data_IF_833372133762
#
_entry.id   IF_833372133762
#
_cell.length_a   1.000
_cell.length_b   1.000
_cell.length_c   1.000
_cell.angle_alpha   90.00
_cell.angle_beta   90.00
_cell.angle_gamma   90.00
#
_symmetry.space_group_name_H-M   'P 1'
#
loop_
_entity.id
_entity.type
_entity.pdbx_description
1 polymer ?
#
# COMPACT_ATOMS: atom_id res chain seq x y z
N UNK A 1 -19.75 3.05 17.91
CA UNK A 1 -20.15 2.16 17.15
C UNK A 1 -20.16 1.28 17.12
N UNK A 2 -21.46 0.53 16.42
CA UNK A 2 -21.46 -0.78 16.68
C UNK A 2 -21.05 -1.86 15.60
N UNK A 3 -19.96 -2.69 16.17
CA UNK A 3 -19.53 -3.65 14.92
C UNK A 3 -20.33 -4.54 14.29
N UNK A 4 -21.20 -4.55 14.54
CA UNK A 4 -22.27 -5.47 14.17
C UNK A 4 -23.18 -4.68 12.79
N UNK A 5 -23.02 -3.59 13.01
CA UNK A 5 -23.55 -2.30 12.19
C UNK A 5 -22.87 -2.38 10.67
N UNK A 6 -21.40 -2.33 11.01
CA UNK A 6 -20.34 -2.47 10.02
C UNK A 6 -19.86 -3.36 9.62
N UNK A 7 -20.15 -4.95 9.91
CA UNK A 7 -20.05 -5.81 8.93
C UNK A 7 -21.37 -6.31 8.53
N UNK A 8 -22.29 -5.74 8.60
CA UNK A 8 -23.51 -5.76 8.27
C UNK A 8 -23.43 -4.79 6.62
N UNK A 9 -22.95 -3.62 6.88
CA UNK A 9 -23.15 -2.63 6.01
C UNK A 9 -22.07 -3.85 4.91
N UNK A 10 -20.75 -3.89 4.97
CA UNK A 10 -19.62 -4.76 4.35
C UNK A 10 -20.56 -5.99 3.55
N UNK A 11 -21.47 -6.79 4.55
CA UNK A 11 -22.40 -7.94 3.32
C UNK A 11 -22.81 -7.00 2.63
N UNK A 12 -23.85 -6.28 3.15
CA UNK A 12 -25.13 -5.60 1.81
C UNK A 12 -24.30 -4.85 1.07
N UNK A 13 -22.95 -4.49 0.82
CA UNK A 13 -22.18 -3.64 -0.16
C UNK A 13 -21.70 -5.04 -1.18
N UNK A 14 -21.34 -6.49 -0.94
CA UNK A 14 -20.71 -7.65 -1.73
C UNK A 14 -22.33 -7.86 -2.36
N UNK A 15 -23.42 -7.92 -1.66
CA UNK A 15 -24.39 -8.22 -2.29
C UNK A 15 -25.10 -7.20 -2.80
N UNK A 16 -25.09 -6.93 -3.12
CA UNK A 16 -25.50 -5.40 -3.98
C UNK A 16 -24.42 -5.76 -5.15
N UNK A 17 -23.40 -5.35 -5.15
CA UNK A 17 -22.56 -6.25 -6.32
C UNK A 17 -22.71 -6.97 -6.86
N UNK A 18 -23.04 -8.51 -6.50
CA UNK A 18 -22.90 -9.52 -7.08
C UNK A 18 -24.19 -9.23 -8.28
N UNK A 19 -25.24 -8.61 -7.60
CA UNK A 19 -26.62 -8.63 -8.28
C UNK A 19 -26.29 -7.57 -10.08
N UNK A 20 -25.16 -6.90 -9.88
CA UNK A 20 -25.03 -6.49 -11.63
C UNK A 20 -23.28 -6.27 -11.88
N UNK A 21 -22.61 -7.08 -11.20
CA UNK A 21 -21.04 -7.90 -11.44
C UNK A 21 -20.86 -8.85 -11.01
N UNK A 22 -20.37 -9.87 -12.12
CA UNK A 22 -19.12 -11.17 -11.86
C UNK A 22 -18.56 -10.93 -11.07
N UNK A 23 -18.81 -11.30 -9.91
CA UNK A 23 -17.41 -10.95 -8.43
C UNK A 23 -16.49 -12.21 -9.18
N UNK A 24 -16.92 -13.41 -9.25
CA UNK A 24 -16.11 -14.47 -9.58
C UNK A 24 -15.46 -14.60 -10.37
N UNK A 25 -15.87 -13.58 -11.84
CA UNK A 25 -14.44 -13.83 -13.13
C UNK A 25 -13.73 -12.74 -12.74
N UNK A 26 -14.38 -11.43 -11.83
CA UNK A 26 -13.44 -10.12 -11.40
C UNK A 26 -12.03 -11.12 -9.97
N UNK A 27 -12.58 -11.69 -9.49
CA UNK A 27 -11.63 -12.67 -8.28
C UNK A 27 -10.43 -13.61 -9.51
N UNK A 28 -11.09 -14.22 -10.12
CA UNK A 28 -10.37 -15.16 -10.91
C UNK A 28 -9.72 -14.84 -12.02
N UNK A 29 -10.06 -13.61 -12.12
CA UNK A 29 -9.38 -13.27 -13.35
C UNK A 29 -7.61 -12.95 -13.41
N UNK A 30 -6.88 -12.59 -14.26
CA UNK A 30 -5.20 -13.12 -14.37
C UNK A 30 -4.61 -12.88 -13.29
N UNK A 31 -3.45 -13.34 -13.63
CA UNK A 31 -2.88 -13.31 -11.76
C UNK A 31 -1.91 -12.16 -11.97
N UNK A 32 -1.84 -11.49 -10.95
CA UNK A 32 -0.96 -10.40 -10.46
C UNK A 32 0.62 -10.51 -10.49
N UNK A 33 1.10 -10.89 -11.87
CA UNK A 33 1.99 -10.54 -12.46
C UNK A 33 2.83 -8.87 -12.50
N UNK A 34 4.01 -9.47 -12.32
CA UNK A 34 5.00 -7.93 -12.16
C UNK A 34 4.44 -7.24 -13.11
N UNK A 35 3.96 -7.61 -14.45
CA UNK A 35 3.64 -6.40 -15.72
C UNK A 35 2.47 -6.21 -15.66
N UNK A 36 1.50 -6.77 -15.00
CA UNK A 36 -0.11 -6.16 -14.50
C UNK A 36 0.09 -5.26 -13.47
N UNK A 37 1.29 -5.28 -12.41
CA UNK A 37 1.12 -4.27 -10.70
C UNK A 37 1.87 -2.95 -12.13
N UNK A 38 2.40 -3.22 -13.12
CA UNK A 38 3.56 -1.97 -14.20
C UNK A 38 1.69 -1.49 -14.69
N UNK A 39 1.14 -2.61 -15.70
CA UNK A 39 0.05 -2.00 -16.37
C UNK A 39 -0.84 -1.18 -15.22
N UNK A 40 -0.95 -1.55 -14.11
CA UNK A 40 -1.87 -0.84 -12.96
C UNK A 40 -1.51 0.37 -12.60
N UNK A 41 -0.07 0.28 -12.60
CA UNK A 41 0.35 1.85 -12.18
C UNK A 41 0.33 2.81 -13.64
N UNK A 42 0.36 2.29 -14.60
CA UNK A 42 0.42 2.53 -15.72
C UNK A 42 -0.48 3.51 -16.25
N UNK A 43 -1.86 2.71 -16.21
CA UNK A 43 -3.04 3.33 -16.37
C UNK A 43 -4.10 4.21 -15.88
N UNK A 44 -3.17 3.66 -14.36
CA UNK A 44 -4.05 4.40 -13.10
C UNK A 44 -3.65 6.31 -12.69
N UNK A 45 -1.76 6.14 -13.50
CA UNK A 45 -1.40 7.23 -13.29
C UNK A 45 -2.14 9.16 -13.31
N UNK A 46 -2.89 8.88 -14.18
CA UNK A 46 -3.69 10.10 -14.27
C UNK A 46 -4.59 10.25 -13.07
N UNK A 47 -5.29 9.04 -12.82
CA UNK A 47 -6.63 8.58 -11.85
C UNK A 47 -5.90 9.34 -10.43
N UNK A 48 -4.56 8.44 -10.09
CA UNK A 48 -4.11 8.98 -8.69
C UNK A 48 -3.04 10.36 -8.57
N UNK A 49 -3.53 11.27 -10.06
CA UNK A 49 -3.17 12.55 -10.13
C UNK A 49 -4.48 13.12 -9.59
N UNK A 50 -5.48 12.67 -10.09
CA UNK A 50 -6.09 13.70 -9.91
C UNK A 50 -7.00 13.67 -8.86
N UNK A 51 -7.07 12.48 -7.88
CA UNK A 51 -8.33 11.47 -7.39
C UNK A 51 -7.35 11.75 -6.15
N UNK A 52 -6.08 11.05 -5.82
CA UNK A 52 -5.56 10.85 -4.72
C UNK A 52 -4.74 11.86 -4.33
N UNK A 53 -3.73 12.10 -4.79
CA UNK A 53 -2.33 13.10 -4.73
C UNK A 53 -1.86 14.53 -6.16
N UNK A 54 -2.13 15.36 -5.95
CA UNK A 54 -1.02 16.20 -7.15
C UNK A 54 0.41 16.18 -6.81
N UNK A 55 0.64 15.91 -5.85
CA UNK A 55 1.88 16.17 -5.13
C UNK A 55 3.06 14.55 -5.64
N UNK A 56 1.94 13.76 -6.11
CA UNK A 56 2.58 12.57 -6.69
C UNK A 56 2.59 11.27 -5.13
N UNK A 57 2.33 11.35 -4.12
CA UNK A 57 1.86 10.59 -2.86
C UNK A 57 1.01 9.89 -3.30
N UNK A 58 1.72 8.66 -3.28
CA UNK A 58 0.32 7.37 -3.84
C UNK A 58 0.25 6.25 -2.68
N UNK A 59 0.63 6.50 -1.57
CA UNK A 59 -0.34 5.82 -0.15
C UNK A 59 -1.26 6.46 0.51
N UNK A 60 -1.88 5.78 1.14
CA UNK A 60 -3.36 6.79 2.23
C UNK A 60 -2.74 7.51 3.39
N UNK A 61 -3.48 8.43 3.43
CA UNK A 61 -3.49 9.14 4.44
C UNK A 61 -3.89 8.75 5.64
N UNK A 62 -3.19 8.87 6.72
CA UNK A 62 -3.25 8.74 8.52
C UNK A 62 -3.78 10.14 9.13
N UNK A 63 -4.95 10.26 9.07
CA UNK A 63 -5.38 11.33 9.95
C UNK A 63 -5.87 11.41 11.25
N UNK A 64 -4.43 11.82 12.20
CA UNK A 64 -5.10 11.53 13.81
C UNK A 64 -5.97 12.11 14.07
N UNK A 65 -6.06 13.11 13.87
CA UNK A 65 -7.65 14.28 14.20
C UNK A 65 -8.93 13.33 14.00
N UNK A 66 -8.72 12.16 12.91
CA UNK A 66 -9.88 11.70 12.95
C UNK A 66 -10.53 12.56 11.57
N UNK A 67 -10.08 13.39 11.42
CA UNK A 67 -10.52 14.12 10.25
C UNK A 67 -9.58 14.41 9.07
N UNK A 68 -9.89 14.16 7.33
CA UNK A 68 -9.38 14.31 6.11
C UNK A 68 -8.48 15.77 6.26
N UNK A 69 -7.19 16.12 5.96
CA UNK A 69 -6.09 16.94 5.62
C UNK A 69 -5.91 16.63 4.58
N UNK A 70 -5.26 17.41 3.50
CA UNK A 70 -4.51 16.97 2.59
C UNK A 70 -2.84 17.20 2.70
N UNK A 71 -2.52 17.56 4.06
CA UNK A 71 -1.22 17.37 5.00
C UNK A 71 -1.32 16.10 5.56
N UNK A 72 -2.29 15.75 5.76
CA UNK A 72 -2.06 14.26 6.48
C UNK A 72 -1.44 13.19 5.70
N UNK A 73 -0.87 13.46 4.38
CA UNK A 73 -0.23 12.94 3.49
C UNK A 73 1.13 12.57 4.07
N UNK A 74 2.15 13.41 4.85
CA UNK A 74 3.04 13.71 5.39
C UNK A 74 3.55 12.72 6.85
N UNK A 75 2.45 12.21 6.98
CA UNK A 75 2.42 11.96 8.62
C UNK A 75 3.50 10.17 8.13
N UNK A 76 3.50 9.53 7.08
CA UNK A 76 4.54 8.62 6.89
C UNK A 76 6.02 8.59 6.89
N UNK A 77 6.30 9.47 5.75
CA UNK A 77 7.50 10.14 5.50
C UNK A 77 7.95 10.84 6.77
N UNK A 78 7.21 11.79 7.47
CA UNK A 78 7.83 12.39 8.92
C UNK A 78 7.86 11.25 9.84
N UNK A 79 7.61 10.12 9.83
CA UNK A 79 7.75 9.31 10.52
C UNK A 79 9.06 8.23 10.29
N UNK A 80 9.17 7.96 9.12
CA UNK A 80 10.75 7.54 8.43
C UNK A 80 11.67 9.08 8.60
N UNK A 81 11.60 10.20 8.20
CA UNK A 81 12.53 11.01 8.93
C UNK A 81 13.09 10.83 10.62
N UNK A 82 12.18 10.27 11.62
CA UNK A 82 12.85 10.25 12.91
C UNK A 82 14.27 9.43 12.76
N UNK A 83 14.31 8.40 11.89
CA UNK A 83 14.99 7.50 12.07
C UNK A 83 16.71 7.69 11.52
N UNK A 84 16.40 9.13 10.22
CA UNK A 84 17.14 9.36 9.32
C UNK A 84 18.56 10.52 10.04
N UNK A 85 20.05 10.04 9.88
CA UNK A 85 20.53 11.01 10.49
C UNK A 85 21.87 11.40 9.34
N UNK A 86 22.03 12.70 9.79
CA UNK A 86 23.23 12.55 8.90
C UNK A 86 24.54 12.40 8.06
N UNK A 87 24.52 11.62 6.91
CA UNK A 87 25.82 10.84 6.45
C UNK A 87 24.96 9.50 6.22
N UNK A 88 23.35 9.47 6.51
CA UNK A 88 23.07 7.93 6.39
C UNK A 88 22.97 7.55 4.74
N UNK A 89 22.38 6.19 4.48
CA UNK A 89 22.29 6.02 3.59
C UNK A 89 20.85 5.67 3.52
N UNK A 90 20.01 6.37 2.57
CA UNK A 90 18.33 5.75 2.97
C UNK A 90 17.89 5.68 1.71
N UNK A 91 17.15 4.01 1.85
CA UNK A 91 16.46 3.35 0.44
C UNK A 91 15.29 3.43 0.47
N UNK A 92 14.53 4.19 -0.35
CA UNK A 92 12.77 3.72 -0.75
C UNK A 92 12.58 2.25 -1.34
N UNK A 93 12.04 1.38 -1.49
CA UNK A 93 11.08 0.39 -1.89
C UNK A 93 9.80 0.67 -2.54
N UNK A 94 9.87 1.20 -3.60
CA UNK A 94 8.37 0.56 -4.22
C UNK A 94 7.98 2.53 -4.18
N UNK A 95 9.46 3.58 -4.48
CA UNK A 95 8.97 5.03 -4.95
C UNK A 95 8.27 5.27 -5.04
N UNK A 96 7.54 4.71 -6.61
CA UNK A 96 6.11 4.85 -7.60
C UNK A 96 6.71 6.82 -8.02
N UNK A 97 5.80 7.46 -7.75
CA UNK A 97 6.22 9.25 -8.43
C UNK A 97 7.75 9.90 -8.00
N UNK A 98 7.97 9.00 -6.79
CA UNK A 98 9.73 9.81 -5.92
C UNK A 98 8.92 10.65 -5.35
N UNK A 99 7.59 10.89 -4.88
CA UNK A 99 7.34 12.21 -3.72
C UNK A 99 7.77 12.06 -2.36
N UNK A 100 7.67 10.86 -1.25
CA UNK A 100 8.10 10.58 -0.44
C UNK A 100 10.03 11.18 -0.14
N UNK A 101 10.51 10.12 -1.45
CA UNK A 101 12.00 10.17 -1.60
C UNK A 101 11.92 11.93 -1.72
N UNK A 102 11.75 12.15 -2.42
CA UNK A 102 11.93 13.93 -2.67
C UNK A 102 11.38 14.95 -1.30
N UNK A 103 10.83 14.36 -0.97
CA UNK A 103 10.37 15.46 0.79
C UNK A 103 11.69 14.50 1.77
N UNK A 104 11.55 13.42 1.40
CA UNK A 104 12.75 13.18 2.47
C UNK A 104 14.54 13.67 2.29
N UNK A 105 14.20 13.60 0.77
CA UNK A 105 16.20 14.06 0.40
C UNK A 105 16.69 15.65 0.59
N UNK A 106 15.15 16.47 0.46
CA UNK A 106 14.88 18.12 0.72
C UNK A 106 14.93 18.16 2.04
N UNK A 107 14.26 17.23 3.06
CA UNK A 107 14.91 17.72 4.43
C UNK A 107 15.66 17.42 5.26
N UNK A 108 16.31 16.17 4.55
CA UNK A 108 17.57 15.64 5.04
C UNK A 108 18.88 15.69 4.03
N UNK A 109 19.09 16.63 3.95
CA UNK A 109 20.39 17.43 2.67
C UNK A 109 21.47 16.70 2.80
N UNK A 110 22.06 16.27 4.23
CA UNK A 110 23.19 15.45 4.00
C UNK A 110 23.23 14.03 3.99
N UNK A 111 22.05 13.39 4.28
CA UNK A 111 22.03 12.42 3.76
C UNK A 111 21.75 11.48 2.29
N UNK A 112 21.81 10.75 2.25
CA UNK A 112 22.03 9.97 0.47
C UNK A 112 20.31 9.35 0.73
N UNK A 113 20.02 8.99 -0.89
CA UNK A 113 18.77 8.86 -0.75
C UNK A 113 18.67 7.68 -2.22
N UNK A 114 18.23 6.35 -2.01
CA UNK A 114 18.05 5.82 -3.51
C UNK A 114 16.63 4.84 -3.74
N UNK A 115 15.26 5.25 -4.34
CA UNK A 115 14.42 4.35 -4.13
C UNK A 115 14.69 3.63 -6.19
N UNK A 116 13.70 2.73 -5.47
CA UNK A 116 13.43 1.73 -6.33
C UNK A 116 11.75 1.44 -7.03
N UNK A 117 11.47 1.08 -7.77
CA UNK A 117 10.21 1.37 -8.80
C UNK A 117 10.13 0.58 -10.06
N UNK A 118 9.56 -0.64 -9.84
CA UNK A 118 9.29 -1.24 -11.45
C UNK A 118 8.82 -0.17 -12.58
N UNK A 119 7.89 1.01 -12.12
CA UNK A 119 8.00 1.90 -12.89
C UNK A 119 7.67 3.57 -12.53
N UNK A 120 8.98 3.98 -12.38
CA UNK A 120 9.56 5.55 -11.24
C UNK A 120 8.92 6.35 -12.63
N UNK A 121 8.94 7.36 -12.09
CA UNK A 121 8.00 9.08 -12.38
C UNK A 121 9.82 9.13 -13.66
N UNK A 122 10.28 9.56 -14.90
CA UNK A 122 11.54 9.54 -15.52
C UNK A 122 11.72 11.32 -15.89
N UNK A 123 10.47 11.96 -15.29
CA UNK A 123 10.74 13.77 -15.57
C UNK A 123 11.11 14.39 -14.33
N UNK A 124 10.93 13.45 -12.80
CA UNK A 124 11.30 13.99 -11.76
C UNK A 124 12.50 14.44 -11.50
N UNK A 125 12.78 15.67 -11.54
CA UNK A 125 13.63 16.85 -10.69
C UNK A 125 14.03 16.12 -9.32
N UNK A 126 15.30 15.59 -9.15
CA UNK A 126 15.70 15.25 -7.67
C UNK A 126 16.83 16.05 -7.65
N UNK A 127 17.07 15.94 -6.50
CA UNK A 127 17.98 17.05 -5.56
C UNK A 127 19.94 15.97 -5.66
N UNK A 128 20.92 16.41 -5.58
CA UNK A 128 22.00 15.81 -5.78
C UNK A 128 22.25 14.56 -4.71
N UNK A 129 21.45 14.79 -3.85
CA UNK A 129 21.65 13.63 -2.74
C UNK A 129 20.76 12.59 -3.02
N UNK A 130 20.35 12.36 -4.23
CA UNK A 130 19.34 11.50 -4.46
C UNK A 130 19.09 11.44 -5.59
N UNK A 131 18.71 9.43 -5.85
CA UNK A 131 18.74 8.84 -7.20
C UNK A 131 17.88 7.80 -7.18
N UNK A 132 17.14 7.56 -8.51
CA UNK A 132 15.62 6.21 -8.60
C UNK A 132 16.43 5.47 -9.72
N UNK A 133 16.12 4.48 -9.67
CA UNK A 133 16.29 3.06 -10.36
C UNK A 133 14.84 2.63 -10.60
N UNK A 134 14.78 2.36 -12.15
CA UNK A 134 13.80 1.20 -12.62
C UNK A 134 14.13 -0.32 -12.34
N UNK A 135 13.74 -0.42 -10.93
CA UNK A 135 14.15 -1.96 -10.91
C UNK A 135 12.78 -2.12 -10.08
N UNK A 136 13.04 -4.03 -9.93
CA UNK A 136 12.81 -4.94 -9.07
C UNK A 136 13.86 -5.10 -7.46
N UNK A 137 13.12 -4.10 -6.41
CA UNK A 137 13.73 -4.75 -5.55
C UNK A 137 14.00 -5.63 -4.69
N UNK A 138 13.40 -7.19 -5.26
CA UNK A 138 14.01 -8.16 -4.70
C UNK A 138 14.88 -8.62 -5.08
N UNK A 139 15.79 -7.54 -5.58
CA UNK A 139 17.45 -8.26 -6.27
C UNK A 139 17.61 -6.90 -6.51
N UNK A 140 19.04 -6.00 -5.31
CA UNK A 140 19.77 -4.69 -5.87
C UNK A 140 21.13 -5.12 -5.55
N UNK A 141 21.93 -5.59 -6.68
CA UNK A 141 23.16 -6.38 -6.85
C UNK A 141 23.97 -4.70 -6.57
N UNK A 142 23.32 -3.62 -7.27
CA UNK A 142 24.07 -2.09 -6.81
C UNK A 142 24.02 -1.87 -5.82
N UNK A 143 23.41 -2.14 -4.70
CA UNK A 143 23.92 -1.82 -2.80
C UNK A 143 24.64 -3.03 -2.66
N UNK A 144 25.65 -2.15 -2.29
CA UNK A 144 26.68 -3.46 -1.13
C UNK A 144 25.98 -3.71 0.06
N UNK A 145 26.58 -5.25 0.61
CA UNK A 145 26.43 -5.70 1.64
C UNK A 145 26.13 -5.09 2.76
N UNK A 146 25.79 -4.79 3.77
CA UNK A 146 25.49 -4.22 5.05
C UNK A 146 25.69 -2.02 5.17
N UNK A 147 25.48 -1.82 4.05
CA UNK A 147 25.68 -0.07 3.31
C UNK A 147 24.70 0.40 3.69
N UNK A 148 23.18 0.08 4.21
CA UNK A 148 21.85 0.52 3.99
C UNK A 148 21.77 0.95 5.51
N UNK A 149 21.69 2.04 5.90
CA UNK A 149 20.83 2.64 7.79
C UNK A 149 19.71 2.61 7.56
N UNK A 150 18.53 3.55 6.88
CA UNK A 150 17.30 2.86 7.03
C UNK A 150 16.85 2.23 5.37
N UNK A 151 15.66 1.29 5.71
CA UNK A 151 14.88 1.36 4.37
C UNK A 151 13.65 1.51 5.10
N UNK A 152 13.16 1.63 3.71
CA UNK A 152 11.39 2.05 3.99
C UNK A 152 10.98 1.81 2.74
N UNK A 153 9.48 1.08 3.30
CA UNK A 153 8.14 1.04 2.15
C UNK A 153 6.82 1.47 2.99
N UNK A 154 6.38 2.06 1.90
CA UNK A 154 4.78 2.66 1.98
C UNK A 154 3.99 1.97 0.81
N UNK A 155 3.03 1.25 1.46
CA UNK A 155 2.10 0.45 0.69
C UNK A 155 3.10 -0.40 -0.55
N UNK A 156 3.83 -1.07 -0.38
CA UNK A 156 4.51 -1.73 -1.33
C UNK A 156 4.50 -2.82 -1.07
N UNK A 157 5.48 -3.65 -0.01
CA UNK A 157 5.61 -4.91 0.44
C UNK A 157 3.78 -5.97 -0.12
N UNK A 158 2.89 -5.48 0.32
CA UNK A 158 1.63 -6.14 0.09
C UNK A 158 1.98 -6.37 -1.59
N UNK A 159 2.31 -5.83 -2.36
CA UNK A 159 2.29 -6.41 -3.58
C UNK A 159 3.67 -7.83 -4.31
N UNK A 160 4.74 -7.63 -2.74
CA UNK A 160 5.24 -8.88 -3.25
C UNK A 160 4.29 -10.33 -2.94
N UNK A 161 4.65 -11.21 -4.21
CA UNK A 161 4.12 -12.56 -4.24
C UNK A 161 5.20 -13.16 -3.38
N UNK A 162 6.11 -13.18 -3.34
CA UNK A 162 7.67 -13.61 -2.83
C UNK A 162 8.01 -12.75 -1.23
N UNK A 163 7.42 -12.28 -0.30
CA UNK A 163 8.07 -11.33 0.76
C UNK A 163 9.61 -11.55 1.25
N UNK A 164 9.63 -13.83 1.77
CA UNK A 164 10.73 -13.77 1.81
C UNK A 164 12.02 -13.52 0.80
N UNK A 165 11.92 -13.67 0.14
CA UNK A 165 12.91 -13.27 -1.01
C UNK A 165 13.38 -11.76 -0.69
N UNK A 166 12.32 -10.95 -0.79
CA UNK A 166 12.62 -9.50 -0.48
C UNK A 166 13.00 -8.89 0.45
N UNK A 167 12.85 -9.93 1.86
CA UNK A 167 13.06 -9.13 2.97
C UNK A 167 14.58 -10.17 3.10
N UNK A 168 14.72 -10.93 2.46
CA UNK A 168 16.43 -11.61 2.53
C UNK A 168 17.55 -10.58 1.62
N UNK A 169 17.02 -9.95 0.73
CA UNK A 169 17.50 -8.87 -0.35
C UNK A 169 17.65 -7.69 0.91
N UNK A 170 16.91 -7.07 1.58
CA UNK A 170 16.39 -6.00 2.70
C UNK A 170 17.62 -6.63 3.47
N UNK A 171 17.81 -8.01 4.03
CA UNK A 171 18.12 -7.91 5.49
C UNK A 171 20.10 -8.03 4.81
N UNK A 172 20.40 -8.01 3.43
CA UNK A 172 22.01 -8.28 3.09
C UNK A 172 21.95 -7.11 2.71
N UNK A 173 21.69 -6.10 2.39
CA UNK A 173 22.04 -4.37 2.10
C UNK A 173 22.21 -3.90 3.40
N UNK A 174 20.82 -4.14 4.72
CA UNK A 174 21.12 -3.45 5.90
C UNK A 174 21.88 -3.40 6.68
N UNK A 175 22.85 -2.53 7.48
CA UNK A 175 23.98 -2.55 8.09
C UNK A 175 23.53 -3.30 9.72
N UNK A 176 24.04 -3.69 9.92
CA UNK A 176 23.59 -4.27 12.05
C UNK A 176 23.58 -3.15 12.57
N UNK A 177 21.97 -3.24 13.11
CA UNK A 177 21.53 -1.89 13.41
C UNK A 177 21.01 -0.91 12.75
N UNK A 178 20.65 -1.14 11.64
CA UNK A 178 19.88 -0.82 10.35
C UNK A 178 18.81 -1.07 10.99
N UNK A 179 17.51 0.58 10.21
CA UNK A 179 16.55 0.68 10.55
C UNK A 179 15.28 0.04 9.45
N UNK A 180 14.30 -0.68 9.48
CA UNK A 180 13.38 -0.77 8.30
C UNK A 180 11.77 -0.13 9.02
N UNK A 181 11.39 1.10 8.19
CA UNK A 181 10.10 1.20 8.27
C UNK A 181 9.48 1.08 7.59
N UNK A 182 7.96 0.28 7.48
CA UNK A 182 7.27 -0.48 6.38
C UNK A 182 5.73 -0.11 7.07
N UNK A 183 4.73 0.57 6.11
CA UNK A 183 3.82 0.82 6.17
C UNK A 183 2.72 0.28 5.69
N UNK A 184 2.09 -1.12 5.63
CA UNK A 184 1.31 -1.92 4.59
C UNK A 184 -0.16 -2.33 5.10
N UNK A 185 -0.61 -3.14 4.17
CA UNK A 185 -2.15 -3.35 5.30
C UNK A 185 -1.91 -5.23 5.63
N UNK A 186 -2.69 -5.12 6.92
CA UNK A 186 -2.69 -6.72 7.19
C UNK A 186 -4.42 -7.05 7.32
N UNK A 187 -4.43 -8.22 7.59
CA UNK A 187 -5.47 -8.84 8.09
C UNK A 187 -5.79 -9.01 9.60
N UNK A 188 -7.06 -9.06 10.50
CA UNK A 188 -6.73 -8.91 11.75
C UNK A 188 -7.03 -10.84 12.09
N UNK A 189 -7.43 -11.36 10.72
CA UNK A 189 -6.99 -12.72 11.04
C UNK A 189 -6.66 -13.91 9.90
N UNK A 190 -6.29 -14.67 9.90
CA UNK A 190 -6.39 -15.31 8.50
C UNK A 190 -7.81 -15.26 7.39
N UNK A 191 -7.09 -15.66 6.29
CA UNK A 191 -8.51 -15.03 5.37
C UNK A 191 -9.44 -16.53 5.56
N UNK A 192 -8.85 -17.52 5.55
CA UNK A 192 -10.03 -18.84 5.38
C UNK A 192 -11.05 -18.78 6.87
N UNK A 193 -10.62 -17.91 7.81
CA UNK A 193 -11.39 -17.86 9.12
C UNK A 193 -12.80 -16.95 8.72
N UNK A 194 -12.63 -16.21 7.80
CA UNK A 194 -13.69 -14.92 7.51
C UNK A 194 -14.95 -15.60 6.81
N UNK A 195 -16.21 -15.26 7.17
CA UNK A 195 -17.43 -15.39 5.91
C UNK A 195 -17.01 -15.28 4.56
N UNK A 196 -18.08 -15.90 4.07
CA UNK A 196 -18.26 -15.35 2.49
C UNK A 196 -17.80 -14.00 1.84
N UNK A 197 -19.11 -13.21 2.72
CA UNK A 197 -18.76 -11.79 2.15
C UNK A 197 -17.88 -11.28 2.49
N UNK A 198 -16.98 -11.27 3.92
CA UNK A 198 -15.92 -10.93 4.26
C UNK A 198 -14.29 -11.16 2.90
N UNK A 199 -14.31 -12.98 3.17
CA UNK A 199 -13.43 -13.03 1.82
C UNK A 199 -13.52 -12.74 0.50
N UNK A 200 -15.17 -12.39 0.10
CA UNK A 200 -15.14 -12.09 -1.13
C UNK A 200 -14.88 -10.80 -1.36
N UNK A 201 -14.87 -9.79 -0.17
CA UNK A 201 -14.90 -8.43 -0.05
C UNK A 201 -13.00 -8.01 -0.19
N UNK A 202 -12.32 -8.36 0.84
CA UNK A 202 -11.38 -8.81 0.67
C UNK A 202 -10.34 -9.43 -0.39
N UNK A 203 -10.94 -10.54 -1.10
CA UNK A 203 -10.13 -10.89 -2.53
C UNK A 203 -10.67 -9.72 -3.17
N UNK A 204 -11.75 -9.21 -3.54
CA UNK A 204 -11.86 -7.77 -4.89
C UNK A 204 -11.55 -6.88 -4.18
N UNK A 205 -10.96 -6.62 -2.97
CA UNK A 205 -9.97 -5.01 -2.67
C UNK A 205 -8.49 -5.31 -3.02
N UNK A 206 -8.16 -6.83 -2.64
CA UNK A 206 -6.26 -7.47 -2.42
C UNK A 206 -6.46 -7.55 -4.78
N UNK A 207 -7.39 -8.35 -5.52
CA UNK A 207 -7.52 -7.81 -6.97
C UNK A 207 -7.64 -6.66 -7.48
N UNK A 208 -8.10 -5.51 -6.37
CA UNK A 208 -8.76 -4.14 -6.98
C UNK A 208 -7.42 -3.48 -6.67
N UNK A 209 -6.53 -3.71 -6.10
CA UNK A 209 -5.12 -2.98 -5.32
C UNK A 209 -4.21 -3.89 -6.44
N UNK A 210 -3.99 -4.48 -7.57
CA UNK A 210 -3.20 -5.24 -7.86
C UNK A 210 -1.70 -6.02 -7.04
N UNK A 211 -2.50 -5.81 -5.69
CA UNK A 211 -1.66 -7.14 -4.81
C UNK A 211 -1.75 -8.61 -4.53
N UNK A 212 -1.23 -9.10 -3.74
CA UNK A 212 -0.91 -10.64 -3.90
C UNK A 212 -2.07 -10.94 -2.57
N UNK A 213 -2.66 -11.77 -2.46
CA UNK A 213 -3.48 -12.04 -1.18
C UNK A 213 -3.02 -10.95 0.25
N UNK A 214 -3.38 -10.13 0.74
CA UNK A 214 -3.34 -9.30 1.69
C UNK A 214 -3.28 -10.47 2.93
N UNK A 215 -1.99 -10.91 3.80
CA UNK A 215 -1.65 -11.42 4.90
C UNK A 215 -2.16 -10.98 6.20
N UNK A 216 -2.32 -11.83 6.87
CA UNK A 216 -2.60 -11.64 8.28
C UNK A 216 -1.65 -10.91 8.91
N UNK A 217 -1.78 -10.00 10.30
CA UNK A 217 -0.20 -9.72 10.83
C UNK A 217 0.03 -10.33 11.39
N UNK A 218 -0.37 -12.20 11.74
CA UNK A 218 0.77 -13.00 12.20
C UNK A 218 1.65 -13.34 10.97
N UNK A 219 1.20 -13.48 9.87
CA UNK A 219 2.13 -13.79 8.75
C UNK A 219 2.87 -12.77 8.38
N UNK A 220 2.42 -12.00 8.81
CA UNK A 220 3.06 -10.80 8.19
C UNK A 220 4.65 -10.50 9.47
N UNK A 221 4.23 -10.86 10.70
CA UNK A 221 5.10 -10.83 11.95
C UNK A 221 6.04 -11.96 11.65
N UNK A 222 5.70 -13.33 11.01
CA UNK A 222 6.53 -14.29 10.52
C UNK A 222 7.22 -14.20 9.73
N UNK A 223 7.06 -13.47 8.72
CA UNK A 223 8.16 -13.40 7.73
C UNK A 223 9.08 -12.44 8.41
N UNK A 224 8.98 -11.52 8.92
CA UNK A 224 10.10 -10.78 9.44
C UNK A 224 10.97 -11.31 10.13
N UNK A 225 10.41 -12.14 11.12
CA UNK A 225 11.03 -12.92 12.08
C UNK A 225 11.77 -14.25 11.54
N UNK A 226 11.83 -14.55 10.69
CA UNK A 226 12.09 -15.97 9.52
C UNK A 226 13.16 -14.79 8.93
N UNK A 227 13.18 -14.08 8.31
CA UNK A 227 14.01 -13.14 7.79
C UNK A 227 15.45 -12.85 8.69
N UNK A 228 15.28 -12.88 10.16
CA UNK A 228 16.40 -12.41 11.07
C UNK A 228 16.19 -11.60 11.26
N UNK A 229 15.04 -10.76 11.13
CA UNK A 229 14.88 -8.90 11.74
C UNK A 229 14.32 -9.44 13.32
N UNK A 230 14.60 -8.31 14.05
CA UNK A 230 13.31 -7.90 15.43
C UNK A 230 12.57 -6.77 14.88
N UNK A 231 11.53 -6.97 15.40
CA UNK A 231 10.33 -6.48 15.33
C UNK A 231 10.17 -5.37 16.81
N UNK A 232 10.71 -4.16 16.57
CA UNK A 232 10.65 -3.29 17.73
C UNK A 232 9.49 -2.44 18.11
N UNK A 233 8.71 -2.36 16.80
CA UNK A 233 7.02 -1.56 17.09
C UNK A 233 6.14 -2.04 16.08
N UNK A 234 5.26 -1.83 16.54
CA UNK A 234 3.98 -2.41 15.73
C UNK A 234 2.98 -1.21 16.30
N UNK A 235 2.33 -0.46 15.22
CA UNK A 235 1.56 0.83 15.30
C UNK A 235 0.36 0.37 14.95
N UNK A 236 -0.95 0.53 15.18
CA UNK A 236 -1.94 0.42 14.27
C UNK A 236 -2.67 1.65 14.23
N UNK A 237 -2.87 1.98 12.79
CA UNK A 237 -3.32 3.26 12.05
C UNK A 237 -4.52 3.01 11.57
N UNK A 238 -5.27 2.04 11.68
CA UNK A 238 -6.58 1.66 10.90
C UNK A 238 -7.30 2.68 10.93
N UNK A 239 -7.90 3.17 12.02
CA UNK A 239 -8.66 4.43 12.58
C UNK A 239 -8.37 5.19 12.25
N UNK A 240 -7.16 5.91 11.92
CA UNK A 240 -6.87 7.03 11.50
C UNK A 240 -6.84 6.82 9.81
N UNK A 241 -6.69 5.92 9.30
CA UNK A 241 -7.01 5.72 7.80
C UNK A 241 -8.29 6.11 7.18
N UNK A 242 -9.27 6.12 8.18
CA UNK A 242 -10.96 5.51 7.72
C UNK A 242 -11.25 7.22 7.30
N UNK A 243 -10.70 8.68 8.06
CA UNK A 243 -11.36 9.69 7.19
C UNK A 243 -11.26 9.66 5.15
N UNK A 244 -9.59 9.14 4.78
CA UNK A 244 -9.46 8.99 3.46
C UNK A 244 -10.23 7.82 2.89
N UNK A 245 -10.42 6.89 3.58
CA UNK A 245 -11.11 5.64 2.95
C UNK A 245 -12.50 6.11 2.76
N UNK A 246 -13.12 6.67 4.00
CA UNK A 246 -14.76 7.45 3.28
C UNK A 246 -14.56 8.23 2.53
N UNK A 247 -13.65 9.10 2.31
CA UNK A 247 -13.48 9.82 0.78
C UNK A 247 -13.66 9.44 -0.18
N UNK A 248 -12.60 8.21 -0.60
CA UNK A 248 -12.57 7.58 -1.47
C UNK A 248 -14.15 6.48 -1.78
N UNK A 249 -14.75 6.27 -0.96
CA UNK A 249 -15.53 5.37 -0.28
C UNK A 249 -17.18 6.12 -1.07
N UNK A 250 -17.49 7.94 -0.84
CA UNK A 250 -18.11 8.73 -1.34
C UNK A 250 -17.78 8.70 -2.89
N UNK A 251 -16.48 8.98 -3.46
CA UNK A 251 -16.56 8.86 -5.09
C UNK A 251 -17.09 7.46 -5.79
N UNK A 252 -16.70 6.35 -5.16
CA UNK A 252 -16.87 5.33 -5.69
C UNK A 252 -18.67 4.64 -5.49
N UNK A 253 -19.50 5.81 -4.56
CA UNK A 253 -20.46 5.36 -4.39
C UNK A 253 -21.60 6.18 -5.20
N UNK A 254 -21.11 7.38 -5.98
CA UNK A 254 -21.31 7.98 -7.21
C UNK A 254 -22.17 6.37 -8.80
N UNK A 255 -21.00 5.78 -8.31
CA UNK A 255 -21.20 4.40 -9.50
C UNK A 255 -22.27 3.47 -9.01
N UNK A 256 -21.71 2.96 -7.82
CA UNK A 256 -21.90 1.55 -7.07
C UNK A 256 -23.39 1.52 -6.65
N UNK A 257 -23.81 2.83 -6.24
CA UNK A 257 -25.61 2.78 -6.20
C UNK A 257 -26.44 3.04 -7.21
N UNK A 258 -25.76 2.87 -8.49
CA UNK A 258 -26.41 3.34 -9.91
C UNK A 258 -26.31 1.90 -10.85
N UNK A 259 -26.89 0.28 -10.45
CA UNK A 259 -26.04 -0.38 -11.71
C UNK A 259 -26.37 -0.44 -12.79
N UNK A 260 -26.79 0.57 -13.33
CA UNK A 260 -26.99 1.00 -14.68
C UNK A 260 -25.57 1.53 -15.45
N UNK A 261 -25.33 2.59 -14.44
CA UNK A 261 -24.19 3.33 -14.62
C UNK A 261 -22.79 2.19 -13.90
N UNK A 262 -23.20 1.45 -13.18
CA UNK A 262 -22.26 1.11 -12.57
C UNK A 262 -21.58 -0.04 -14.57
N UNK A 263 -22.59 -1.02 -14.20
CA UNK A 263 -22.53 -1.74 -15.62
C UNK A 263 -21.88 -1.18 -16.92
N UNK A 264 -22.19 0.35 -17.70
CA UNK A 264 -21.46 0.34 -18.38
C UNK A 264 -20.04 0.84 -17.81
N UNK A 265 -19.93 1.39 -16.70
CA UNK A 265 -18.42 1.48 -16.46
C UNK A 265 -17.71 0.53 -16.72
N UNK A 266 -17.81 -0.58 -16.09
CA UNK A 266 -17.01 -1.67 -15.95
C UNK A 266 -17.31 -2.30 -17.34
N UNK A 267 -17.86 -2.20 -18.29
CA UNK A 267 -17.80 -2.94 -19.75
C UNK A 267 -16.94 -1.25 -20.95
N UNK A 268 -16.80 -0.15 -20.25
CA UNK A 268 -16.21 0.88 -21.36
C UNK A 268 -15.10 1.21 -20.71
N UNK A 269 -14.82 1.32 -19.58
CA UNK A 269 -13.45 1.36 -18.77
C UNK A 269 -12.57 0.30 -18.69
N UNK A 270 -10.98 0.82 -18.48
CA UNK A 270 -10.08 -0.28 -18.24
C UNK A 270 -10.66 -1.15 -16.96
N UNK A 271 -10.63 -2.26 -17.00
CA UNK A 271 -10.94 -2.93 -15.73
C UNK A 271 -10.12 -2.32 -14.41
N UNK A 272 -8.42 -2.30 -14.84
CA UNK A 272 -7.70 -1.77 -14.06
C UNK A 272 -8.20 -0.06 -13.38
N UNK A 273 -8.88 0.45 -13.89
CA UNK A 273 -9.20 1.10 -13.47
C UNK A 273 -11.12 0.77 -12.71
N UNK A 274 -11.21 0.62 -13.09
CA UNK A 274 -12.99 0.30 -12.30
C UNK A 274 -12.62 -0.61 -11.17
N UNK A 275 -11.71 -1.31 -10.78
CA UNK A 275 -11.49 -1.77 -9.63
C UNK A 275 -10.58 -1.21 -8.57
N UNK A 276 -10.69 0.11 -8.96
CA UNK A 276 -10.28 1.36 -8.31
C UNK A 276 -11.54 1.94 -7.71
N UNK A 277 -12.67 1.72 -8.45
CA UNK A 277 -14.28 1.64 -7.55
C UNK A 277 -14.78 0.47 -6.83
N UNK A 278 -14.17 -0.37 -6.99
CA UNK A 278 -14.14 -1.36 -6.32
C UNK A 278 -13.70 -1.40 -4.97
N UNK A 279 -12.04 -1.17 -4.94
CA UNK A 279 -11.89 -0.53 -3.37
C UNK A 279 -11.90 0.48 -2.78
N UNK A 280 -12.66 1.62 -3.38
CA UNK A 280 -13.22 2.81 -3.12
C UNK A 280 -14.45 2.55 -2.31
N UNK A 281 -15.44 1.07 -2.67
CA UNK A 281 -16.56 1.08 -1.89
C UNK A 281 -16.27 0.28 -1.06
N UNK A 282 -15.52 -0.78 -0.74
CA UNK A 282 -15.24 -2.04 0.02
C UNK A 282 -14.09 -1.44 1.62
N UNK A 283 -13.40 -1.14 1.24
CA UNK A 283 -12.20 -0.47 2.33
C UNK A 283 -12.27 -0.06 3.21
N UNK A 284 -13.90 0.93 3.06
CA UNK A 284 -13.64 1.28 4.56
C UNK A 284 -14.46 0.78 5.44
N UNK A 285 -15.04 0.33 4.35
CA UNK A 285 -16.11 -1.28 5.81
C UNK A 285 -15.41 -2.45 6.11
N UNK A 286 -14.42 -2.69 5.47
CA UNK A 286 -13.32 -3.54 5.48
C UNK A 286 -12.60 -3.65 6.87
N UNK A 287 -12.17 -1.84 6.52
CA UNK A 287 -11.24 -1.30 7.63
C UNK A 287 -12.32 -1.10 9.00
N UNK A 288 -13.21 -0.55 8.57
CA UNK A 288 -13.96 -0.31 9.95
C UNK A 288 -14.43 -1.70 10.48
N UNK A 289 -14.54 -2.83 10.26
CA UNK A 289 -15.21 -3.78 10.81
C UNK A 289 -13.91 -4.46 11.68
N UNK A 290 -12.76 -3.59 11.29
CA UNK A 290 -11.12 -4.39 12.30
C UNK A 290 -11.31 -5.71 11.78
N UNK A 291 -11.77 -5.67 10.36
CA UNK A 291 -10.88 -7.43 9.55
C UNK A 291 -9.98 -6.77 8.60
N UNK A 292 -10.13 -5.55 7.69
CA UNK A 292 -8.90 -5.01 7.24
C UNK A 292 -7.40 -4.31 8.34
N UNK A 293 -7.14 -4.40 8.57
CA UNK A 293 -5.81 -3.60 9.35
C UNK A 293 -4.95 -2.43 8.30
N UNK A 294 -4.51 -1.52 8.76
CA UNK A 294 -3.40 -0.72 8.47
C UNK A 294 -2.32 -0.78 9.67
N UNK A 295 -0.84 -1.08 9.53
CA UNK A 295 0.13 -1.26 10.58
C UNK A 295 1.32 -0.35 9.98
N UNK A 296 1.90 0.09 10.49
CA UNK A 296 3.48 0.53 11.24
C UNK A 296 4.16 -0.38 11.64
N UNK A 297 5.04 -0.85 10.98
CA UNK A 297 6.20 -1.85 11.20
C UNK A 297 7.55 -1.00 11.76
N UNK A 298 8.26 -0.95 12.73
CA UNK A 298 9.22 -0.95 12.67
C UNK A 298 10.39 -2.02 13.02
N UNK A 299 10.90 -2.34 12.23
CA UNK A 299 12.20 -3.29 12.19
C UNK A 299 13.20 -2.89 12.04
N UNK A 300 14.16 -3.48 13.30
CA UNK A 300 15.88 -3.54 12.88
C UNK A 300 16.35 -5.08 12.70
N UNK A 301 17.64 -4.79 12.06
CA UNK A 301 18.63 -5.52 11.68
C UNK A 301 19.60 -5.49 13.12
N UNK A 302 19.41 -7.09 13.88
CA UNK A 302 20.50 -7.12 14.90
C UNK A 302 21.88 -6.91 14.79
#
# INVERSE_FOLDING_TARGET
MNHQYSIYQLHSKVDEMSKFLDLKTIIEGDKNSLDQIRSYYRINHWAYRHYHSQDGFMHFRISKNGVFTDEDVYHQPDAVYEYIKDGDFVVELGCGQGANLLYLAHSCPNARFVGFDLQPRKDLKLPANAQIFEQDYSSLPQIPDASVDVVYGLETLVHCSDKEKVLREIYRIMKPGGVMVNYDYALSDRFETFDWHVQTAIALISKGGASAMIESLDEWNTHFTNSGFTIEKITDYTYELLPDLKRLERKARKFMTRPTLAKLAFKLLPTLFTNNIVIGWLAYDACKTGYGLYKEWIIRKP
#
